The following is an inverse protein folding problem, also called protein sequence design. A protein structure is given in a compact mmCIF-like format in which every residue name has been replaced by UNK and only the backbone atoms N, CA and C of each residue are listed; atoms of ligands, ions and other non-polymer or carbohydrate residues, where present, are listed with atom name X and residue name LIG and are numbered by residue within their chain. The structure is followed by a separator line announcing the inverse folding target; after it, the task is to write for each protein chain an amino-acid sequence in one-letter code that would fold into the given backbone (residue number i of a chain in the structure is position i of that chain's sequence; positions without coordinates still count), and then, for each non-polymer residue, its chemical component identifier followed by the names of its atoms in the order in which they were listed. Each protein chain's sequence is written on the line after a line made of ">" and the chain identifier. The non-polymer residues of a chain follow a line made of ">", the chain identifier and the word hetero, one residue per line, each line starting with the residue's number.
data_IF_721715069698
#
_entry.id   IF_721715069698
#
_cell.length_a   1.000
_cell.length_b   1.000
_cell.length_c   1.000
_cell.angle_alpha   90.00
_cell.angle_beta   90.00
_cell.angle_gamma   90.00
#
_symmetry.space_group_name_H-M   'P 1'
#
loop_
_entity.id
_entity.type
_entity.pdbx_description
1 polymer ?
#
# COMPACT_ATOMS: atom_id res chain seq x y z
N UNK A 1 85.79 3.65 28.28
CA UNK A 1 84.74 3.22 29.65
C UNK A 1 84.02 4.05 30.09
N UNK A 2 82.72 4.28 28.54
CA UNK A 2 81.27 4.89 28.73
C UNK A 2 80.25 4.61 28.53
N UNK A 3 79.23 4.18 29.58
CA UNK A 3 78.18 3.51 29.59
C UNK A 3 76.97 4.28 28.94
N UNK A 4 76.28 4.02 27.65
CA UNK A 4 75.09 4.89 27.33
C UNK A 4 74.13 3.85 27.45
N UNK A 5 72.73 4.87 28.38
CA UNK A 5 71.82 4.15 28.46
C UNK A 5 70.39 4.52 27.36
N UNK A 6 70.22 3.81 26.74
CA UNK A 6 69.14 4.06 25.84
C UNK A 6 67.60 3.82 26.45
N UNK A 7 67.15 5.35 26.75
CA UNK A 7 65.79 5.78 26.55
C UNK A 7 64.80 5.04 25.28
N UNK A 8 64.01 3.98 25.89
CA UNK A 8 62.59 3.66 25.06
C UNK A 8 61.57 4.44 25.44
N UNK A 9 61.21 5.19 24.61
CA UNK A 9 60.23 6.31 24.86
C UNK A 9 58.86 5.50 24.20
N UNK A 10 58.01 4.81 24.53
CA UNK A 10 57.06 4.00 23.91
C UNK A 10 55.64 4.71 23.83
N UNK A 11 55.20 4.80 22.71
CA UNK A 11 54.22 5.60 22.11
C UNK A 11 52.89 4.85 22.76
N UNK A 12 52.20 5.14 23.20
CA UNK A 12 50.95 5.06 23.60
C UNK A 12 49.80 5.34 22.73
N UNK A 13 49.79 4.74 21.42
CA UNK A 13 48.80 4.89 20.01
C UNK A 13 47.23 4.59 21.02
N UNK A 14 46.80 5.90 21.65
CA UNK A 14 45.07 5.76 21.95
C UNK A 14 44.30 5.43 20.77
N UNK A 15 43.75 4.37 20.19
CA UNK A 15 42.56 4.11 19.39
C UNK A 15 41.55 4.39 20.03
N UNK A 16 40.93 5.64 19.06
CA UNK A 16 39.59 6.17 19.55
C UNK A 16 38.46 5.86 18.59
N UNK A 17 37.82 4.88 19.33
CA UNK A 17 36.84 4.03 18.61
C UNK A 17 35.60 5.17 18.45
N UNK A 18 35.63 5.41 17.38
CA UNK A 18 34.26 6.39 17.02
C UNK A 18 33.25 5.56 16.68
N UNK A 19 32.10 5.22 17.58
CA UNK A 19 30.74 5.01 17.89
C UNK A 19 30.17 5.56 17.04
N UNK A 20 30.10 4.90 15.87
CA UNK A 20 29.26 5.52 14.60
C UNK A 20 27.22 5.25 15.40
N UNK A 21 26.90 6.08 15.83
CA UNK A 21 25.70 6.07 16.19
C UNK A 21 25.26 6.30 15.24
N UNK A 22 24.23 4.61 14.88
CA UNK A 22 23.92 4.61 13.44
C UNK A 22 22.18 5.38 13.68
N UNK A 23 22.32 6.29 13.13
CA UNK A 23 21.47 6.96 12.85
C UNK A 23 20.03 6.42 12.40
N UNK A 24 19.29 5.69 13.44
CA UNK A 24 17.60 4.71 12.39
C UNK A 24 17.11 6.11 12.11
N UNK A 25 16.99 5.77 10.60
CA UNK A 25 15.94 6.62 9.83
C UNK A 25 14.87 6.77 10.33
N UNK A 26 14.20 7.67 10.33
CA UNK A 26 12.89 8.37 10.71
C UNK A 26 11.63 7.35 10.30
N UNK A 27 11.33 6.27 10.70
CA UNK A 27 10.28 5.47 10.36
C UNK A 27 9.05 6.55 9.83
N UNK A 28 8.60 6.15 8.81
CA UNK A 28 7.88 7.01 7.91
C UNK A 28 6.94 7.23 8.75
N UNK A 29 5.51 8.50 9.17
CA UNK A 29 4.63 8.40 9.97
C UNK A 29 3.27 7.31 9.21
N UNK A 30 3.04 6.51 10.17
CA UNK A 30 1.66 5.56 9.91
C UNK A 30 0.66 5.99 9.15
N UNK A 31 0.43 7.12 9.39
CA UNK A 31 -0.49 7.55 8.86
C UNK A 31 -0.10 8.43 7.28
N UNK A 32 0.97 8.69 6.75
CA UNK A 32 0.96 8.86 5.44
C UNK A 32 1.58 7.73 4.68
N UNK A 33 0.79 8.43 3.66
CA UNK A 33 1.27 7.42 2.33
C UNK A 33 1.10 8.59 0.94
N UNK A 34 2.69 8.32 -0.15
CA UNK A 34 2.75 9.17 -0.42
C UNK A 34 3.13 10.57 -0.67
N UNK A 35 3.14 10.95 0.94
CA UNK A 35 2.65 12.67 1.40
C UNK A 35 0.93 12.64 1.65
N UNK A 36 0.32 12.01 1.71
CA UNK A 36 -1.27 11.44 1.87
C UNK A 36 -1.18 11.62 3.42
N UNK A 37 -2.18 11.96 4.21
CA UNK A 37 -2.08 12.29 5.34
C UNK A 37 -3.88 12.86 5.75
N UNK A 38 -4.64 12.91 7.07
CA UNK A 38 -5.48 13.43 7.34
C UNK A 38 -5.66 14.57 7.68
N UNK A 39 -6.41 15.40 7.32
CA UNK A 39 -6.74 16.95 7.90
C UNK A 39 -5.88 17.51 6.76
N UNK A 40 -5.42 17.55 5.67
CA UNK A 40 -4.81 17.73 4.37
C UNK A 40 -6.14 18.61 3.47
N UNK A 41 -5.85 19.42 3.31
CA UNK A 41 -7.24 20.49 2.36
C UNK A 41 -6.56 20.58 1.02
N UNK A 42 -7.46 19.80 0.13
CA UNK A 42 -7.47 19.95 -1.07
C UNK A 42 -6.77 21.16 -1.53
N UNK A 43 -7.36 22.10 -1.40
CA UNK A 43 -6.73 23.63 -1.86
C UNK A 43 -5.42 24.08 -1.59
N UNK A 44 -4.58 23.30 -0.63
CA UNK A 44 -3.37 23.39 -0.15
C UNK A 44 -2.06 22.21 -0.21
N UNK A 45 -2.99 20.65 -1.32
CA UNK A 45 -2.55 19.71 -1.91
C UNK A 45 -1.85 20.35 -3.27
N UNK A 46 -0.61 19.96 -3.63
CA UNK A 46 0.22 20.08 -4.52
C UNK A 46 0.15 18.86 -5.98
N UNK A 47 -0.16 19.14 -6.92
CA UNK A 47 -0.30 17.98 -8.08
C UNK A 47 0.75 17.52 -8.52
N UNK A 48 2.34 18.33 -8.23
CA UNK A 48 3.63 17.83 -9.03
C UNK A 48 4.05 16.29 -8.67
N UNK A 49 3.57 15.79 -7.35
CA UNK A 49 4.04 14.37 -7.91
C UNK A 49 2.65 13.77 -8.10
N UNK A 50 1.96 13.58 -8.31
CA UNK A 50 0.99 13.05 -8.73
C UNK A 50 0.80 13.04 -10.45
N UNK A 51 0.57 11.94 -10.99
CA UNK A 51 0.38 12.00 -12.37
C UNK A 51 -1.26 12.12 -13.11
N UNK A 52 -2.33 11.38 -12.61
CA UNK A 52 -3.55 11.71 -12.95
C UNK A 52 -4.18 11.67 -11.97
N UNK A 53 -4.97 12.52 -11.95
CA UNK A 53 -6.24 12.65 -10.89
C UNK A 53 -7.44 12.27 -11.43
N UNK A 54 -8.47 11.69 -10.97
CA UNK A 54 -9.92 11.17 -11.51
C UNK A 54 -11.13 10.89 -10.15
N UNK A 55 -12.19 11.13 -10.41
CA UNK A 55 -12.73 10.38 -9.55
C UNK A 55 -13.16 9.17 -9.61
N UNK A 56 -12.76 8.56 -8.06
CA UNK A 56 -13.24 7.05 -7.58
C UNK A 56 -14.29 6.31 -7.97
N UNK A 57 -13.78 5.21 -7.87
CA UNK A 57 -14.72 4.09 -8.16
C UNK A 57 -14.98 3.14 -6.91
N UNK A 58 -14.49 3.63 -5.60
CA UNK A 58 -14.74 2.42 -4.62
C UNK A 58 -13.69 1.79 -4.18
N UNK A 59 -12.48 2.33 -4.98
CA UNK A 59 -11.20 1.34 -5.08
C UNK A 59 -11.30 0.47 -6.12
N UNK A 60 -12.11 0.85 -7.21
CA UNK A 60 -11.87 -0.07 -8.26
C UNK A 60 -11.02 1.36 -9.64
N UNK A 61 -10.84 0.67 -11.07
CA UNK A 61 -10.82 1.75 -12.04
C UNK A 61 -11.83 3.01 -11.72
N UNK A 62 -10.11 4.41 -11.99
CA UNK A 62 -10.71 5.54 -12.37
C UNK A 62 -11.85 6.03 -13.26
N UNK A 63 -12.50 6.75 -13.04
CA UNK A 63 -14.07 6.71 -14.21
C UNK A 63 -13.42 8.47 -14.85
N UNK A 64 -13.82 9.14 -14.32
CA UNK A 64 -14.00 11.04 -14.98
C UNK A 64 -12.56 11.28 -14.55
N UNK A 65 -12.05 11.63 -15.19
CA UNK A 65 -10.56 12.93 -15.09
C UNK A 65 -10.93 14.45 -14.37
N UNK A 66 -10.31 14.50 -13.02
CA UNK A 66 -10.32 15.88 -12.69
C UNK A 66 -8.59 16.26 -12.88
N UNK A 67 -8.51 17.86 -12.84
CA UNK A 67 -7.60 19.16 -13.27
C UNK A 67 -6.72 19.27 -12.15
N UNK A 68 -7.57 19.01 -10.94
CA UNK A 68 -6.44 19.57 -9.72
C UNK A 68 -7.55 18.97 -8.24
N UNK A 69 -7.01 19.08 -7.44
CA UNK A 69 -7.62 18.33 -6.08
C UNK A 69 -8.85 19.15 -5.51
N UNK A 70 -9.52 20.54 -5.85
CA UNK A 70 -10.16 21.54 -5.46
C UNK A 70 -10.95 21.17 -6.63
N UNK A 71 -11.09 20.16 -7.63
CA UNK A 71 -11.90 19.64 -8.48
C UNK A 71 -13.00 18.43 -8.16
N UNK A 72 -12.44 18.17 -6.73
CA UNK A 72 -12.99 16.73 -5.86
C UNK A 72 -14.55 17.00 -6.00
N UNK A 73 -15.27 18.29 -5.88
CA UNK A 73 -17.15 17.79 -6.33
C UNK A 73 -17.52 17.49 -7.15
N UNK A 74 -16.38 17.99 -8.19
CA UNK A 74 -17.23 17.30 -9.68
C UNK A 74 -17.35 15.52 -9.47
N UNK A 75 -16.78 15.14 -8.80
CA UNK A 75 -17.27 13.80 -8.45
C UNK A 75 -18.13 13.46 -7.64
N UNK A 76 -18.93 12.61 -7.51
CA UNK A 76 -20.40 11.63 -7.15
C UNK A 76 -19.65 11.16 -5.69
N UNK A 77 -20.60 12.34 -4.71
CA UNK A 77 -20.16 11.62 -2.83
C UNK A 77 -21.04 9.98 -3.20
N UNK A 78 -19.82 9.59 -2.39
CA UNK A 78 -20.23 7.93 -1.38
C UNK A 78 -21.52 8.18 -0.77
N UNK A 79 -22.42 7.29 -0.61
CA UNK A 79 -23.03 6.81 1.07
C UNK A 79 -22.82 7.75 2.50
N UNK A 80 -21.15 7.47 2.38
CA UNK A 80 -20.98 8.29 3.72
C UNK A 80 -20.47 9.70 3.44
N UNK A 81 -21.18 10.43 2.28
CA UNK A 81 -20.91 11.83 2.34
C UNK A 81 -19.23 12.47 1.63
N UNK A 82 -19.02 11.13 1.37
CA UNK A 82 -16.96 11.69 1.18
C UNK A 82 -17.39 11.67 -0.67
N UNK A 83 -16.20 12.24 -0.86
CA UNK A 83 -15.83 12.60 -2.19
C UNK A 83 -14.45 11.72 -2.30
N UNK A 84 -14.27 10.42 -3.26
CA UNK A 84 -13.72 9.79 -3.45
C UNK A 84 -12.77 10.47 -5.08
N UNK A 85 -11.55 10.81 -4.68
CA UNK A 85 -10.39 11.15 -5.83
C UNK A 85 -9.43 9.62 -5.59
N UNK A 86 -9.85 9.36 -6.91
CA UNK A 86 -8.27 8.49 -7.48
C UNK A 86 -7.17 9.33 -7.65
N UNK A 87 -5.54 8.36 -7.25
CA UNK A 87 -4.46 8.70 -7.60
C UNK A 87 -3.44 8.52 -8.13
N UNK A 88 -3.26 8.82 -9.16
CA UNK A 88 -1.49 7.84 -9.55
C UNK A 88 -0.59 8.89 -9.35
N UNK A 89 0.32 8.00 -8.10
CA UNK A 89 1.54 8.59 -7.75
C UNK A 89 2.52 8.61 -9.09
N UNK A 90 3.12 9.48 -9.28
CA UNK A 90 3.75 10.59 -10.31
C UNK A 90 5.18 9.81 -10.00
N UNK A 91 5.41 8.44 -10.25
CA UNK A 91 7.20 7.76 -9.79
C UNK A 91 7.52 7.83 -11.22
N UNK A 92 9.13 8.97 -11.53
CA UNK A 92 9.49 9.45 -12.16
C UNK A 92 10.54 8.16 -13.03
N UNK A 93 10.99 7.10 -12.01
CA UNK A 93 11.20 5.63 -12.57
C UNK A 93 10.12 4.60 -13.25
N UNK A 94 9.03 5.17 -13.31
CA UNK A 94 8.28 4.33 -14.34
C UNK A 94 8.01 5.01 -15.71
N UNK A 95 8.38 6.64 -15.91
CA UNK A 95 9.09 7.25 -16.95
C UNK A 95 10.61 6.42 -17.40
N UNK A 96 11.14 6.14 -16.76
CA UNK A 96 13.00 5.60 -17.41
C UNK A 96 12.66 4.55 -17.85
N UNK A 97 11.44 4.07 -16.56
CA UNK A 97 11.53 2.38 -17.05
C UNK A 97 11.02 2.01 -18.27
N UNK A 98 9.54 3.00 -19.27
CA UNK A 98 9.53 3.16 -20.35
C UNK A 98 10.30 3.71 -21.46
N UNK A 99 11.30 4.45 -20.91
CA UNK A 99 11.60 5.07 -22.15
C UNK A 99 12.89 4.29 -22.12
N UNK A 100 13.46 3.55 -21.44
CA UNK A 100 14.87 2.52 -21.89
C UNK A 100 14.09 0.81 -22.31
N UNK A 101 12.81 1.40 -22.28
CA UNK A 101 11.90 -0.11 -23.01
C UNK A 101 12.48 -1.90 -21.94
N UNK A 102 12.69 -1.55 -21.21
CA UNK A 102 12.64 -2.28 -20.23
C UNK A 102 12.32 -3.45 -19.49
N UNK A 103 11.81 -4.10 -19.72
CA UNK A 103 10.28 -4.68 -19.60
C UNK A 103 10.71 -5.20 -17.91
N UNK A 104 11.65 -5.68 -17.55
CA UNK A 104 11.99 -6.15 -16.26
C UNK A 104 12.05 -4.96 -15.09
N UNK A 105 12.73 -4.17 -15.75
CA UNK A 105 12.05 -2.94 -15.03
C UNK A 105 11.18 -2.39 -14.84
N UNK A 106 10.16 -2.45 -15.84
CA UNK A 106 9.05 -1.86 -16.25
C UNK A 106 8.41 -2.78 -15.23
N UNK A 107 8.03 -4.27 -14.64
CA UNK A 107 7.68 -5.19 -14.56
C UNK A 107 7.34 -4.81 -12.63
N UNK A 108 8.74 -4.16 -11.99
CA UNK A 108 8.56 -3.79 -11.03
C UNK A 108 8.18 -2.79 -10.11
N UNK A 109 8.22 -1.76 -10.80
CA UNK A 109 7.76 -0.31 -11.00
C UNK A 109 7.08 0.43 -11.88
N UNK A 110 5.99 -0.19 -12.99
CA UNK A 110 5.06 0.52 -13.30
C UNK A 110 3.79 0.87 -12.46
N UNK A 111 3.01 2.13 -12.18
CA UNK A 111 2.22 2.33 -11.35
C UNK A 111 2.01 2.70 -10.30
N UNK A 112 1.27 3.38 -9.65
CA UNK A 112 1.25 3.40 -7.72
C UNK A 112 1.33 2.18 -7.35
N UNK A 113 2.10 2.32 -6.44
CA UNK A 113 2.71 1.13 -5.39
C UNK A 113 2.71 0.84 -4.15
N UNK A 114 2.50 0.51 -3.28
CA UNK A 114 2.95 0.93 -1.77
C UNK A 114 3.01 -1.30 -1.12
N UNK A 115 4.53 -0.97 -0.15
CA UNK A 115 4.92 -1.85 0.31
C UNK A 115 5.28 -2.43 -1.38
N UNK A 116 5.67 -2.88 -2.50
CA UNK A 116 5.74 -3.17 -3.47
C UNK A 116 4.42 -3.78 -4.20
N UNK A 117 3.75 -3.31 -4.13
CA UNK A 117 2.46 -4.14 -4.69
C UNK A 117 1.59 -2.65 -5.56
N UNK A 118 1.41 -3.17 -6.86
CA UNK A 118 0.39 -2.06 -7.43
C UNK A 118 -1.13 -2.16 -6.57
N UNK A 119 -1.17 -0.71 -6.59
CA UNK A 119 -2.50 -0.53 -6.27
C UNK A 119 -3.33 0.63 -6.58
N UNK A 120 -4.67 0.74 -6.65
CA UNK A 120 -5.38 1.64 -7.02
C UNK A 120 -5.52 2.29 -5.62
N UNK A 121 -5.01 3.95 -5.44
CA UNK A 121 -4.82 4.66 -4.60
C UNK A 121 -6.18 6.11 -4.76
N UNK A 122 -6.59 6.08 -3.42
CA UNK A 122 -7.48 7.04 -3.20
C UNK A 122 -7.59 7.85 -2.24
N UNK A 123 -8.10 8.55 -2.39
CA UNK A 123 -8.39 10.04 -1.06
C UNK A 123 -9.67 10.01 -1.20
N UNK A 124 -10.69 10.43 -0.16
CA UNK A 124 -12.20 10.87 0.50
C UNK A 124 -12.33 12.05 1.23
N UNK A 125 -12.31 13.33 0.24
CA UNK A 125 -12.63 14.31 0.94
C UNK A 125 -14.20 14.92 1.42
N UNK A 126 -14.31 15.50 2.80
CA UNK A 126 -15.49 16.09 3.02
C UNK A 126 -15.68 16.80 1.96
N UNK A 127 -17.21 17.47 2.36
CA UNK A 127 -17.66 18.96 1.74
C UNK A 127 -16.78 20.18 1.73
N UNK A 128 -16.44 19.96 2.89
CA UNK A 128 -15.57 21.30 2.91
C UNK A 128 -13.98 21.11 2.47
N UNK A 129 -13.43 19.65 1.47
CA UNK A 129 -12.14 19.85 1.19
C UNK A 129 -11.29 19.15 2.07
N UNK A 130 -11.60 18.57 2.89
CA UNK A 130 -10.71 18.09 4.10
C UNK A 130 -10.38 16.68 4.05
N UNK A 131 -9.05 16.31 3.71
CA UNK A 131 -8.84 14.72 3.52
C UNK A 131 -9.11 14.36 5.04
N UNK A 132 -10.74 13.27 4.77
CA UNK A 132 -10.86 12.38 5.38
C UNK A 132 -10.27 11.05 5.72
N UNK A 133 -10.38 10.38 4.81
CA UNK A 133 -9.79 8.82 4.30
C UNK A 133 -9.02 8.61 3.49
N UNK A 134 -8.30 7.82 3.34
CA UNK A 134 -7.09 7.26 2.14
C UNK A 134 -7.59 5.97 2.54
N UNK A 135 -7.80 5.15 0.91
CA UNK A 135 -8.36 4.09 0.43
C UNK A 135 -7.13 3.58 -0.54
N UNK A 136 -6.70 2.09 -0.35
CA UNK A 136 -5.57 1.48 -1.49
C UNK A 136 -7.00 -0.04 -1.40
N UNK A 137 -6.63 -0.22 -3.21
CA UNK A 137 -7.39 -1.32 -3.14
C UNK A 137 -5.92 -2.19 -4.36
N UNK A 138 -5.52 -3.73 -4.41
CA UNK A 138 -4.57 -4.27 -5.04
C UNK A 138 -5.17 -4.06 -6.75
N UNK A 139 -4.34 -3.69 -7.21
CA UNK A 139 -4.79 -3.21 -8.50
C UNK A 139 -5.53 -4.48 -9.41
N UNK A 140 -6.56 -4.79 -10.18
CA UNK A 140 -6.73 -5.98 -10.84
C UNK A 140 -6.34 -5.87 -12.00
N UNK A 141 -5.78 -4.70 -13.13
CA UNK A 141 -4.99 -4.84 -13.99
C UNK A 141 -3.74 -5.02 -14.00
N UNK A 142 -2.99 -5.62 -12.84
CA UNK A 142 -1.70 -6.05 -12.82
C UNK A 142 -1.62 -7.54 -13.03
N UNK A 143 0.16 -7.59 -13.52
CA UNK A 143 0.19 -8.49 -14.02
C UNK A 143 -0.30 -9.86 -13.23
N UNK A 144 -0.57 -11.34 -13.69
CA UNK A 144 -0.73 -12.89 -12.94
C UNK A 144 -0.07 -12.74 -12.16
N UNK A 145 1.28 -12.55 -12.35
CA UNK A 145 2.20 -13.05 -11.07
C UNK A 145 1.70 -11.84 -9.18
N UNK A 146 1.55 -10.40 -9.99
CA UNK A 146 1.38 -9.38 -8.69
C UNK A 146 0.14 -10.00 -7.92
N UNK A 147 -0.98 -10.26 -9.23
CA UNK A 147 -2.73 -10.29 -8.84
C UNK A 147 -2.48 -11.24 -7.79
N UNK A 148 -1.65 -12.54 -8.09
CA UNK A 148 -1.29 -13.47 -6.90
C UNK A 148 -0.82 -13.53 -5.45
N UNK A 149 -0.16 -12.67 -6.13
CA UNK A 149 0.49 -11.97 -4.57
C UNK A 149 0.01 -11.06 -3.90
N UNK A 150 -1.43 -10.27 -4.60
CA UNK A 150 -1.86 -8.92 -3.67
C UNK A 150 -2.60 -9.51 -2.44
N UNK A 151 -2.76 -10.30 -2.03
CA UNK A 151 -3.20 -11.05 -0.62
C UNK A 151 -2.05 -10.54 0.49
N UNK A 152 -0.53 -11.02 0.43
CA UNK A 152 -0.03 -10.03 0.68
C UNK A 152 0.81 -8.94 1.45
N UNK A 153 0.11 -8.28 0.64
CA UNK A 153 -0.41 -7.01 1.07
C UNK A 153 -1.20 -6.43 2.92
N UNK A 154 -1.65 -7.09 2.90
CA UNK A 154 -1.76 -7.28 4.31
C UNK A 154 -1.37 -7.17 4.79
N UNK A 155 -0.08 -8.38 4.77
CA UNK A 155 0.96 -8.45 5.87
C UNK A 155 1.59 -7.21 6.08
N UNK A 156 2.01 -6.40 4.63
CA UNK A 156 2.83 -5.34 4.96
C UNK A 156 2.31 -3.95 5.47
N UNK A 157 0.83 -4.24 4.90
CA UNK A 157 0.43 -3.26 6.09
C UNK A 157 0.05 -3.61 7.86
N UNK A 158 0.07 -4.87 8.18
CA UNK A 158 -0.35 -4.44 9.58
C UNK A 158 1.04 -4.72 10.19
N UNK A 159 2.67 -5.08 9.61
CA UNK A 159 3.63 -4.80 10.16
C UNK A 159 3.71 -3.37 10.15
N UNK A 160 3.57 -2.35 8.92
CA UNK A 160 3.86 -0.89 8.78
C UNK A 160 3.15 -0.34 10.19
N UNK A 161 2.20 -0.58 10.20
CA UNK A 161 1.24 -0.23 11.51
C UNK A 161 1.29 -0.63 12.40
N UNK A 162 2.80 -1.17 12.99
CA UNK A 162 2.21 -1.74 13.99
C UNK A 162 1.74 -3.29 14.16
N UNK A 163 2.28 -3.96 14.33
CA UNK A 163 1.78 -5.58 14.17
C UNK A 163 0.75 -5.66 15.35
N UNK A 164 0.93 -5.35 16.54
CA UNK A 164 0.18 -5.62 17.53
C UNK A 164 -0.93 -4.49 18.03
N UNK A 165 -2.09 -5.18 18.69
CA UNK A 165 -3.36 -3.87 18.38
C UNK A 165 -4.48 -4.55 17.56
N UNK A 166 -4.39 -4.96 16.42
CA UNK A 166 -5.05 -5.19 15.53
C UNK A 166 -6.26 -6.59 15.51
N UNK A 167 -7.40 -6.19 15.42
CA UNK A 167 -8.30 -6.92 15.54
C UNK A 167 -9.05 -7.47 14.84
N UNK A 168 -8.47 -8.83 14.10
CA UNK A 168 -8.61 -9.62 13.51
C UNK A 168 -9.75 -10.68 13.42
N UNK A 169 -10.36 -10.74 11.96
CA UNK A 169 -11.92 -12.01 12.06
C UNK A 169 -11.53 -12.48 10.83
N UNK A 170 -11.72 -13.95 10.84
CA UNK A 170 -11.61 -14.93 9.36
C UNK A 170 -13.20 -14.94 9.28
N UNK A 171 -13.90 -14.36 8.26
CA UNK A 171 -15.03 -14.94 7.48
C UNK A 171 -14.89 -16.40 7.65
N UNK A 172 -16.07 -17.19 7.51
CA UNK A 172 -16.56 -18.72 7.16
C UNK A 172 -16.46 -18.46 5.77
N UNK A 173 -15.98 -19.75 4.76
CA UNK A 173 -16.14 -19.95 3.57
C UNK A 173 -17.48 -20.09 3.32
N UNK A 174 -17.86 -19.17 2.04
CA UNK A 174 -19.56 -19.37 1.44
C UNK A 174 -19.50 -20.95 0.67
N UNK A 175 -20.48 -21.04 0.73
CA UNK A 175 -20.87 -22.38 -0.23
C UNK A 175 -20.35 -22.28 -1.52
N UNK A 176 -19.48 -23.02 -1.90
CA UNK A 176 -18.69 -23.54 -3.34
C UNK A 176 -17.38 -22.83 -3.21
N UNK A 177 -17.22 -21.57 -2.22
CA UNK A 177 -16.08 -21.15 -2.00
C UNK A 177 -14.49 -22.20 -1.86
N UNK A 178 -13.84 -22.43 -2.50
CA UNK A 178 -12.47 -23.37 -2.09
C UNK A 178 -11.12 -22.36 -1.99
N UNK A 179 -10.35 -23.16 -1.10
CA UNK A 179 -8.85 -22.81 -0.84
C UNK A 179 -8.11 -23.01 -2.45
N UNK A 180 -6.80 -22.09 -2.65
CA UNK A 180 -6.56 -21.93 -3.72
C UNK A 180 -4.73 -22.62 -3.68
N UNK A 181 -4.45 -23.69 -4.79
CA UNK A 181 -3.02 -23.92 -4.39
C UNK A 181 -2.88 -24.83 -3.19
N UNK A 182 -3.31 -25.90 -2.96
CA UNK A 182 -3.11 -26.99 -1.80
C UNK A 182 -3.30 -26.42 -0.42
N UNK A 183 -4.33 -25.62 -0.38
CA UNK A 183 -5.03 -25.62 0.93
C UNK A 183 -5.17 -23.97 1.42
N UNK A 184 -5.19 -23.30 1.00
CA UNK A 184 -4.49 -21.24 1.59
C UNK A 184 -5.70 -20.88 1.07
N UNK A 185 -6.57 -20.80 2.22
CA UNK A 185 -7.35 -19.99 2.11
C UNK A 185 -7.52 -18.99 3.24
N UNK A 186 -8.04 -17.74 2.76
CA UNK A 186 -8.06 -16.61 3.53
C UNK A 186 -9.29 -15.69 3.28
N UNK A 187 -9.88 -15.12 3.91
CA UNK A 187 -11.11 -14.27 3.67
C UNK A 187 -11.19 -13.72 5.61
N UNK A 188 -10.42 -12.52 5.42
CA UNK A 188 -10.35 -11.98 6.91
C UNK A 188 -10.29 -10.23 6.76
N UNK A 189 -10.48 -9.78 7.61
CA UNK A 189 -10.38 -8.01 8.32
C UNK A 189 -9.88 -7.91 9.50
N UNK A 190 -8.93 -6.98 9.53
CA UNK A 190 -8.48 -6.76 10.61
C UNK A 190 -8.47 -5.55 10.80
N UNK A 191 -9.00 -4.85 11.88
CA UNK A 191 -8.89 -4.00 12.52
C UNK A 191 -8.51 -2.91 13.27
N UNK A 192 -8.02 -1.78 13.82
CA UNK A 192 -7.31 -1.26 14.03
C UNK A 192 -7.56 0.48 14.29
N UNK A 193 -8.01 0.40 16.13
CA UNK A 193 -8.35 2.17 15.99
C UNK A 193 -7.56 2.51 17.10
N UNK A 194 -7.73 3.73 16.53
CA UNK A 194 -7.23 4.78 17.85
C UNK A 194 -7.82 6.35 18.20
N UNK A 195 -7.47 7.18 18.60
CA UNK A 195 -8.50 8.62 18.85
C UNK A 195 -8.05 9.37 17.75
N UNK A 196 -6.76 9.26 16.70
CA UNK A 196 -6.28 10.01 15.46
C UNK A 196 -7.38 9.59 14.47
N UNK A 197 -7.15 8.07 14.34
CA UNK A 197 -7.45 7.82 12.94
C UNK A 197 -7.81 5.39 13.28
N UNK A 198 -8.58 5.33 12.54
CA UNK A 198 -9.44 4.28 12.08
C UNK A 198 -8.79 3.36 11.16
N UNK A 199 -8.36 2.19 11.39
CA UNK A 199 -7.64 1.57 10.39
C UNK A 199 -8.41 0.21 9.93
N UNK A 200 -8.67 -0.06 8.68
CA UNK A 200 -9.06 -1.61 8.27
C UNK A 200 -8.52 -1.84 6.83
N UNK A 201 -7.80 -3.07 7.62
CA UNK A 201 -7.59 -3.98 6.20
C UNK A 201 -8.29 -5.19 5.94
N UNK A 202 -8.44 -5.52 4.66
CA UNK A 202 -9.71 -6.68 4.49
C UNK A 202 -8.66 -7.10 2.68
N UNK A 203 -8.38 -8.65 3.12
CA UNK A 203 -7.68 -9.60 2.98
C UNK A 203 -8.68 -10.86 2.09
N UNK A 204 -8.35 -11.12 0.41
CA UNK A 204 -9.37 -12.30 0.08
C UNK A 204 -8.25 -12.95 -0.68
N UNK A 205 -7.86 -14.54 -0.58
CA UNK A 205 -7.39 -15.25 -1.10
C UNK A 205 -7.90 -16.69 -1.06
N UNK A 206 -8.67 -16.85 -2.18
CA UNK A 206 -9.79 -18.71 -2.24
C UNK A 206 -9.55 -18.21 -3.94
N UNK A 207 -10.85 -19.21 -4.07
CA UNK A 207 -11.74 -19.75 -4.77
C UNK A 207 -13.16 -19.15 -5.10
N UNK A 208 -13.61 -18.59 -5.69
CA UNK A 208 -15.21 -18.53 -5.56
C UNK A 208 -15.65 -20.07 -6.60
N UNK A 209 -17.33 -19.80 -7.01
CA UNK A 209 -17.91 -21.27 -7.39
C UNK A 209 -17.76 -20.49 -8.59
N UNK A 210 -17.17 -22.06 -9.66
CA UNK A 210 -17.04 -21.66 -11.23
C UNK A 210 -15.60 -21.10 -11.19
N UNK A 211 -14.66 -20.75 -10.55
CA UNK A 211 -13.50 -20.91 -10.60
C UNK A 211 -12.66 -22.35 -9.94
N UNK A 212 -12.20 -22.81 -10.99
CA UNK A 212 -11.46 -23.95 -10.83
C UNK A 212 -10.04 -24.40 -10.73
N UNK A 213 -9.10 -25.27 -10.35
CA UNK A 213 -8.04 -25.24 -10.51
C UNK A 213 -7.53 -26.16 -12.11
N UNK A 214 -8.80 -27.06 -12.60
CA UNK A 214 -8.39 -27.76 -13.63
C UNK A 214 -9.82 -27.76 -14.95
N UNK A 215 -9.63 -27.14 -15.98
CA UNK A 215 -10.87 -26.95 -16.46
C UNK A 215 -11.10 -28.30 -16.67
N UNK A 216 -12.68 -28.09 -16.60
CA UNK A 216 -13.24 -29.29 -16.55
C UNK A 216 -13.80 -30.38 -18.07
N UNK A 217 -13.44 -29.53 -18.98
CA UNK A 217 -13.74 -29.96 -19.87
C UNK A 217 -12.21 -30.11 -21.05
N UNK A 218 -11.36 -29.51 -20.79
CA UNK A 218 -10.06 -30.27 -21.11
C UNK A 218 -8.70 -30.85 -20.32
N UNK A 219 -9.40 -30.51 -19.10
CA UNK A 219 -7.99 -31.14 -17.95
C UNK A 219 -6.91 -30.16 -17.46
N UNK A 220 -6.87 -29.34 -18.25
CA UNK A 220 -5.93 -28.17 -18.24
C UNK A 220 -5.70 -27.63 -17.36
N UNK A 221 -4.88 -27.29 -16.01
CA UNK A 221 -4.63 -26.54 -15.48
C UNK A 221 -4.57 -24.70 -15.56
N UNK A 222 -6.14 -24.70 -14.53
CA UNK A 222 -6.32 -23.07 -15.14
C UNK A 222 -5.50 -21.99 -14.07
N UNK A 223 -4.51 -21.69 -14.67
CA UNK A 223 -3.66 -20.42 -14.37
C UNK A 223 -4.73 -19.09 -13.53
N UNK A 224 -4.98 -18.61 -13.13
CA UNK A 224 -5.48 -17.44 -12.38
C UNK A 224 -6.94 -16.81 -12.23
N UNK A 225 -7.47 -18.29 -11.81
CA UNK A 225 -9.05 -18.37 -11.29
C UNK A 225 -8.97 -18.60 -10.00
N UNK A 226 -8.88 -17.37 -9.49
CA UNK A 226 -8.80 -17.14 -8.29
C UNK A 226 -9.25 -16.02 -7.75
N UNK A 227 -9.55 -15.62 -6.60
CA UNK A 227 -9.76 -14.18 -5.90
C UNK A 227 -8.41 -13.45 -5.35
N UNK A 228 -7.86 -12.85 -5.16
CA UNK A 228 -6.63 -12.52 -4.60
C UNK A 228 -6.41 -10.78 -4.55
N UNK A 229 -6.85 -10.40 -3.82
CA UNK A 229 -7.02 -8.98 -3.42
C UNK A 229 -6.85 -8.60 -1.65
N UNK A 230 -6.52 -7.21 -1.41
CA UNK A 230 -6.35 -6.30 -0.37
C UNK A 230 -6.91 -5.05 -0.70
N UNK A 231 -7.70 -4.58 0.39
CA UNK A 231 -8.48 -3.43 0.69
C UNK A 231 -7.27 -2.86 1.61
N UNK A 232 -7.34 -1.45 1.81
CA UNK A 232 -7.11 -1.09 3.06
C UNK A 232 -7.62 0.21 3.14
N UNK A 233 -8.18 0.85 4.58
CA UNK A 233 -8.59 2.35 4.43
C UNK A 233 -8.05 2.95 5.69
N UNK A 234 -7.51 3.83 5.44
CA UNK A 234 -7.31 5.23 7.11
C UNK A 234 -8.51 5.79 6.85
N UNK A 235 -8.89 6.11 7.68
CA UNK A 235 -10.15 6.77 8.16
C UNK A 235 -10.11 8.14 9.60
N UNK A 236 -10.31 9.48 9.04
CA UNK A 236 -10.75 9.89 10.65
C UNK A 236 -11.76 9.28 11.10
N UNK A 237 -11.71 8.69 12.62
CA UNK A 237 -12.90 8.31 13.43
C UNK A 237 -14.55 8.49 13.05
N UNK A 238 -14.75 9.94 13.02
CA UNK A 238 -15.78 10.32 12.99
C UNK A 238 -16.38 10.57 11.43
N UNK A 239 -15.92 9.82 10.60
CA UNK A 239 -16.37 9.64 9.14
C UNK A 239 -16.44 7.82 8.82
N UNK A 240 -16.29 6.83 10.18
CA UNK A 240 -16.00 5.85 9.68
C UNK A 240 -17.80 5.17 9.30
N UNK A 241 -18.04 4.58 8.53
CA UNK A 241 -19.11 4.21 8.35
C UNK A 241 -19.38 3.15 9.84
N UNK A 242 -20.62 2.68 10.08
CA UNK A 242 -20.94 1.64 10.97
C UNK A 242 -20.94 0.41 10.29
#
# INVERSE_FOLDING_TARGET
>A
MTRVCARMIGALTALLMLSGASQAQPRPDPGEIHGLKLGLKAAEMSTDTFGDLACGSNGGPPRQMVEDWADFRKCRPEASGLYEVYVRFDDQQDYVARAIDDPLYAQGRVGTRVAGHPVILSVLFDKDGVLRGIRMVSDPRASALERRMAHMLRLAIINRYEPNGWNCTDAPSAPGETPVGGGVFIKQRCEKASPEKSLMVEAHFLRKPGQNEVDPATGEATSGQFESWTRFEIMDPNYRKP
#
